data_IF_691849981028
#
_entry.id   IF_691849981028
#
_cell.length_a   1.000
_cell.length_b   1.000
_cell.length_c   1.000
_cell.angle_alpha   90.00
_cell.angle_beta   90.00
_cell.angle_gamma   90.00
#
_symmetry.space_group_name_H-M   'P 1'
#
loop_
_entity.id
_entity.type
_entity.pdbx_description
1 polymer ?
#
# COMPACT_ATOMS: atom_id res chain seq x y z
N UNK A 1 21.44 42.84 -7.45
CA UNK A 1 20.39 41.44 -7.27
C UNK A 1 21.03 40.29 -6.81
N UNK A 2 20.25 39.74 -5.77
CA UNK A 2 21.12 39.10 -4.83
C UNK A 2 20.44 37.78 -5.15
N UNK A 3 21.26 36.59 -4.83
CA UNK A 3 21.09 35.10 -5.25
C UNK A 3 19.60 34.69 -4.19
N UNK A 4 19.53 35.59 -3.00
CA UNK A 4 18.50 35.18 -2.52
C UNK A 4 17.12 35.38 -2.73
N UNK A 5 16.95 36.34 -3.91
CA UNK A 5 15.67 37.44 -4.15
C UNK A 5 15.05 36.09 -5.33
N UNK A 6 16.26 35.58 -6.35
CA UNK A 6 16.23 34.75 -7.07
C UNK A 6 15.34 33.13 -6.73
N UNK A 7 15.44 33.24 -5.75
CA UNK A 7 15.47 32.06 -4.56
C UNK A 7 13.48 31.93 -4.24
N UNK A 8 13.55 33.10 -3.86
CA UNK A 8 12.50 33.60 -3.41
C UNK A 8 11.46 33.84 -4.29
N UNK A 9 11.42 34.51 -5.48
CA UNK A 9 10.93 34.34 -6.60
C UNK A 9 10.22 33.32 -7.22
N UNK A 10 10.91 32.18 -7.12
CA UNK A 10 10.13 31.19 -7.45
C UNK A 10 9.78 30.28 -6.53
N UNK A 11 9.56 30.69 -4.64
CA UNK A 11 8.81 29.69 -4.08
C UNK A 11 7.07 30.06 -4.01
N UNK A 12 6.31 28.92 -5.03
CA UNK A 12 4.77 29.58 -4.78
C UNK A 12 4.15 28.93 -4.03
N UNK A 13 4.91 28.38 -2.55
CA UNK A 13 4.24 28.14 -1.30
C UNK A 13 4.54 28.95 -0.48
N UNK A 14 4.60 29.71 0.24
CA UNK A 14 4.68 30.61 1.66
C UNK A 14 5.38 29.78 2.67
N UNK A 15 6.25 30.62 3.08
CA UNK A 15 7.21 29.88 4.44
C UNK A 15 6.49 29.48 5.08
N UNK A 16 5.41 28.00 5.01
CA UNK A 16 5.07 27.46 6.14
C UNK A 16 6.00 26.94 7.02
N UNK A 17 5.12 27.23 8.88
CA UNK A 17 6.08 26.38 9.63
C UNK A 17 6.49 24.54 9.02
N UNK A 18 7.35 23.89 9.16
CA UNK A 18 7.45 22.29 8.55
C UNK A 18 6.08 21.57 8.79
N UNK A 19 6.39 21.95 10.15
CA UNK A 19 5.07 21.08 11.15
C UNK A 19 3.56 21.30 10.08
N UNK A 20 3.29 22.34 9.82
CA UNK A 20 2.17 23.04 9.16
C UNK A 20 2.27 22.00 8.11
N UNK A 21 3.01 22.08 7.47
CA UNK A 21 3.46 21.55 5.76
C UNK A 21 3.38 20.20 5.80
N UNK A 22 4.03 19.47 6.80
CA UNK A 22 3.65 18.17 6.85
C UNK A 22 2.34 17.97 6.96
N UNK A 23 1.88 18.58 7.90
CA UNK A 23 0.00 18.47 8.53
C UNK A 23 -1.12 18.30 6.88
N UNK A 24 -0.69 19.71 6.38
CA UNK A 24 -0.95 19.75 5.09
C UNK A 24 -1.28 18.79 4.19
N UNK A 25 -0.17 18.27 4.06
CA UNK A 25 0.61 16.94 2.80
C UNK A 25 -0.56 16.07 3.33
N UNK A 26 -0.45 15.58 4.48
CA UNK A 26 -1.13 14.52 5.36
C UNK A 26 -2.57 14.76 4.99
N UNK A 27 -3.34 15.59 5.38
CA UNK A 27 -4.35 15.98 5.22
C UNK A 27 -4.67 15.44 3.70
N UNK A 28 -4.01 16.16 2.90
CA UNK A 28 -4.25 15.87 1.41
C UNK A 28 -4.58 14.55 0.73
N UNK A 29 -3.31 13.77 0.75
CA UNK A 29 -3.14 12.58 1.01
C UNK A 29 -4.17 11.80 1.38
N UNK A 30 -4.33 11.88 3.00
CA UNK A 30 -5.88 11.02 3.69
C UNK A 30 -7.34 11.22 2.79
N UNK A 31 -7.69 12.86 2.64
CA UNK A 31 -8.90 13.28 1.42
C UNK A 31 -8.45 12.01 -0.19
N UNK A 32 -7.70 12.03 -0.29
CA UNK A 32 -7.29 11.59 -1.33
C UNK A 32 -7.57 9.89 -1.86
N UNK A 33 -7.13 9.45 -0.61
CA UNK A 33 -7.99 7.84 0.13
C UNK A 33 -9.17 7.63 0.61
N UNK A 34 -9.94 8.75 1.43
CA UNK A 34 -11.27 8.61 1.60
C UNK A 34 -12.23 8.72 0.46
N UNK A 35 -11.62 9.68 -0.51
CA UNK A 35 -11.96 9.59 -1.76
C UNK A 35 -12.40 8.13 -2.88
N UNK A 36 -10.74 7.69 -2.42
CA UNK A 36 -10.59 6.36 -3.38
C UNK A 36 -11.13 5.24 -2.40
N UNK A 37 -12.06 5.65 -1.89
CA UNK A 37 -12.32 3.86 -0.90
C UNK A 37 -12.46 2.70 -1.69
N UNK A 38 -12.84 2.45 -2.91
CA UNK A 38 -13.20 1.44 -3.31
C UNK A 38 -11.56 0.86 -3.69
N UNK A 39 -10.93 1.37 -4.13
CA UNK A 39 -9.80 0.98 -4.86
C UNK A 39 -9.06 0.56 -3.41
N UNK A 40 -8.74 1.39 -2.59
CA UNK A 40 -8.69 0.51 -1.25
C UNK A 40 -8.97 -1.15 -0.60
N UNK A 41 -10.66 -0.98 -0.92
CA UNK A 41 -11.08 -2.23 -0.21
C UNK A 41 -10.79 -3.26 -1.63
N UNK A 42 -10.71 -3.25 -2.84
CA UNK A 42 -10.26 -4.04 -3.79
C UNK A 42 -8.77 -4.26 -3.25
N UNK A 43 -7.91 -3.59 -3.04
CA UNK A 43 -6.71 -4.30 -2.53
C UNK A 43 -6.29 -4.98 -1.20
N UNK A 44 -7.18 -5.00 -0.44
CA UNK A 44 -7.84 -6.35 0.43
C UNK A 44 -8.51 -7.29 0.14
N UNK A 45 -9.55 -6.97 -0.89
CA UNK A 45 -10.96 -7.69 -1.00
C UNK A 45 -10.00 -9.05 -1.89
N UNK A 46 -9.66 -8.51 -2.89
CA UNK A 46 -9.07 -9.32 -3.77
C UNK A 46 -7.95 -10.34 -3.76
N UNK A 47 -7.14 -9.56 -2.75
CA UNK A 47 -6.33 -11.42 -2.24
C UNK A 47 -6.63 -12.26 -1.63
N UNK A 48 -7.67 -11.87 -0.61
CA UNK A 48 -8.79 -12.72 0.25
C UNK A 48 -9.82 -13.79 -1.14
N UNK A 49 -10.25 -13.23 -1.98
CA UNK A 49 -10.85 -13.79 -3.32
C UNK A 49 -9.70 -14.72 -4.03
N UNK A 50 -8.61 -14.51 -4.46
CA UNK A 50 -7.76 -15.09 -4.81
C UNK A 50 -7.09 -16.49 -3.91
N UNK A 51 -7.36 -16.14 -2.35
CA UNK A 51 -6.76 -16.88 -2.02
C UNK A 51 -7.76 -17.95 -1.50
N UNK A 52 -9.12 -17.63 -1.65
CA UNK A 52 -9.89 -18.74 -1.65
C UNK A 52 -9.96 -19.47 -2.99
N UNK A 53 -9.94 -19.09 -3.98
CA UNK A 53 -10.21 -19.25 -5.12
C UNK A 53 -9.06 -20.45 -5.17
N UNK A 54 -8.00 -19.83 -5.27
CA UNK A 54 -6.71 -20.91 -5.06
C UNK A 54 -6.65 -22.01 -3.72
N UNK A 55 -7.19 -21.71 -3.05
CA UNK A 55 -7.34 -22.84 -1.76
C UNK A 55 -8.19 -23.89 -2.02
N UNK A 56 -9.54 -23.60 -2.52
CA UNK A 56 -10.59 -24.99 -2.88
C UNK A 56 -9.96 -25.45 -4.12
N UNK A 57 -9.21 -24.35 -4.88
CA UNK A 57 -9.27 -25.42 -6.07
C UNK A 57 -7.75 -25.75 -6.46
N UNK A 58 -7.09 -25.08 -6.63
CA UNK A 58 -4.97 -25.79 -6.61
C UNK A 58 -4.87 -26.16 -5.09
N UNK A 59 -5.50 -25.76 -4.16
CA UNK A 59 -4.24 -25.97 -2.41
C UNK A 59 -5.00 -27.65 -2.75
N UNK A 60 -5.90 -28.14 -2.63
CA UNK A 60 -6.37 -29.78 -2.90
C UNK A 60 -5.84 -30.47 -3.81
N UNK A 61 -4.99 -29.64 -4.62
CA UNK A 61 -4.46 -30.43 -5.98
C UNK A 61 -3.00 -30.48 -5.60
N UNK A 62 -2.52 -29.71 -4.69
CA UNK A 62 -1.14 -29.62 -4.49
C UNK A 62 -0.59 -30.05 -2.92
N UNK A 63 -1.51 -29.54 -2.28
CA UNK A 63 -1.77 -30.24 -0.34
C UNK A 63 -0.47 -29.25 -0.02
N UNK A 64 -0.09 -30.33 0.76
CA UNK A 64 1.18 -29.57 1.84
C UNK A 64 2.96 -29.18 0.68
N UNK A 65 3.85 -28.54 0.73
CA UNK A 65 4.62 -28.14 0.00
C UNK A 65 5.69 -28.31 1.81
N UNK A 66 6.74 -28.83 1.31
CA UNK A 66 8.30 -28.43 2.13
C UNK A 66 8.89 -26.81 1.91
N UNK A 67 8.55 -26.30 2.92
CA UNK A 67 9.41 -24.94 3.22
C UNK A 67 10.25 -25.19 4.29
N UNK A 68 11.28 -24.44 4.41
CA UNK A 68 12.37 -24.56 5.39
C UNK A 68 12.41 -25.91 6.29
N UNK A 69 12.27 -26.85 5.78
CA UNK A 69 12.31 -28.79 6.51
C UNK A 69 10.88 -28.54 7.14
N UNK A 70 10.28 -27.72 6.94
CA UNK A 70 8.74 -27.87 7.94
C UNK A 70 7.35 -28.54 6.32
N UNK A 71 6.29 -28.98 6.53
CA UNK A 71 5.14 -28.94 5.61
C UNK A 71 4.55 -28.14 6.06
N UNK A 72 4.16 -27.24 4.94
CA UNK A 72 3.05 -25.92 5.14
C UNK A 72 2.43 -26.13 4.07
N UNK A 73 1.02 -26.02 4.20
CA UNK A 73 -0.20 -25.77 3.31
C UNK A 73 0.14 -24.51 2.16
N UNK A 74 -0.05 -25.15 1.46
CA UNK A 74 0.47 -24.63 -0.07
C UNK A 74 -0.26 -22.91 -0.28
N UNK A 75 -2.02 -22.79 0.24
CA UNK A 75 -2.27 -21.68 0.39
C UNK A 75 -1.63 -21.17 1.50
N UNK A 76 -1.39 -20.92 2.65
CA UNK A 76 -0.13 -20.70 3.58
C UNK A 76 1.06 -20.28 3.11
N UNK A 77 1.48 -20.60 2.50
CA UNK A 77 2.75 -20.41 1.65
C UNK A 77 2.09 -18.98 0.35
N UNK A 78 0.96 -19.29 -0.14
CA UNK A 78 1.00 -17.93 -1.42
C UNK A 78 0.34 -17.10 -0.21
N UNK A 79 -0.23 -17.09 0.90
CA UNK A 79 -0.53 -16.18 1.56
C UNK A 79 0.16 -15.04 1.61
N UNK A 80 1.76 -15.40 2.41
CA UNK A 80 2.53 -14.74 2.66
C UNK A 80 3.21 -13.99 1.92
N UNK A 81 2.85 -13.99 0.64
CA UNK A 81 3.44 -13.02 -0.66
C UNK A 81 2.33 -11.98 -0.89
N UNK A 82 1.42 -12.15 -0.33
CA UNK A 82 0.05 -11.50 -0.99
C UNK A 82 -0.34 -10.38 0.38
N UNK A 83 -0.22 -10.56 1.52
CA UNK A 83 -0.28 -9.90 2.78
C UNK A 83 0.47 -9.79 3.62
#
# INVERSE_FOLDING_TARGET
MSVQDLVDHGRIAPPLDPRKRFLRLTERNVVGYVRAWPILLTGVVEPFLYLLSIGIGVGALVGDITYAGRQVPYETFVASGML
#
